data_IF_117229536626
#
_entry.id   IF_117229536626
#
_cell.length_a   1.000
_cell.length_b   1.000
_cell.length_c   1.000
_cell.angle_alpha   90.00
_cell.angle_beta   90.00
_cell.angle_gamma   90.00
#
_symmetry.space_group_name_H-M   'P 1'
#
loop_
_entity.id
_entity.type
_entity.pdbx_description
1 polymer ?
#
# COMPACT_ATOMS: atom_id res chain seq x y z
N UNK A 1 -5.96 -17.51 -1.62
CA UNK A 1 -6.35 -16.39 -1.70
C UNK A 1 -6.17 -15.46 -2.34
N UNK A 2 -6.95 -14.94 -3.18
CA UNK A 2 -6.83 -14.20 -4.51
C UNK A 2 -7.01 -12.56 -3.89
N UNK A 3 -5.66 -12.15 -4.65
CA UNK A 3 -5.56 -10.23 -3.93
C UNK A 3 -6.78 -9.53 -4.21
N UNK A 4 -7.00 -8.92 -3.57
CA UNK A 4 -7.96 -8.07 -4.48
C UNK A 4 -7.56 -7.02 -5.45
N UNK A 5 -8.09 -6.19 -6.76
CA UNK A 5 -7.48 -5.30 -7.29
C UNK A 5 -6.85 -4.21 -6.18
N UNK A 6 -7.40 -3.55 -5.27
CA UNK A 6 -7.34 -2.81 -4.68
C UNK A 6 -5.45 -3.03 -4.13
N UNK A 7 -5.51 -4.50 -3.17
CA UNK A 7 -4.13 -4.37 -2.73
C UNK A 7 -3.19 -4.82 -3.83
N UNK A 8 -3.58 -5.35 -4.86
CA UNK A 8 -2.35 -5.13 -5.81
C UNK A 8 -1.93 -3.89 -6.64
N UNK A 9 -2.94 -2.88 -6.69
CA UNK A 9 -2.31 -1.61 -6.85
C UNK A 9 -1.92 -1.06 -6.04
N UNK A 10 -2.18 -1.04 -4.82
CA UNK A 10 -1.35 -0.33 -3.57
C UNK A 10 -0.25 -1.55 -3.58
N UNK A 11 -0.10 -2.61 -3.68
CA UNK A 11 1.87 -3.20 -4.15
C UNK A 11 2.45 -2.70 -4.88
N UNK A 12 1.93 -2.49 -6.68
CA UNK A 12 2.25 -1.55 -7.12
C UNK A 12 2.97 -0.24 -7.69
N UNK A 13 2.75 0.75 -6.28
CA UNK A 13 2.93 1.75 -6.07
C UNK A 13 3.63 2.20 -5.36
N UNK A 14 3.81 0.73 -4.62
CA UNK A 14 4.55 0.95 -3.25
C UNK A 14 5.99 0.51 -4.17
N UNK A 15 5.92 -0.26 -5.20
CA UNK A 15 7.33 -1.00 -5.87
C UNK A 15 7.72 0.46 -6.26
N UNK A 16 6.94 1.40 -6.94
CA UNK A 16 7.17 2.44 -8.04
C UNK A 16 8.33 3.71 -6.83
N UNK A 17 7.72 3.47 -5.99
CA UNK A 17 8.20 3.95 -4.35
C UNK A 17 6.95 5.42 -4.42
N UNK A 18 6.19 5.61 -5.46
CA UNK A 18 4.79 6.38 -4.95
C UNK A 18 3.96 7.04 -3.96
N UNK A 19 4.85 7.13 -2.85
CA UNK A 19 4.01 7.13 -1.56
C UNK A 19 2.82 8.15 -1.70
N UNK A 20 3.00 9.30 -2.53
CA UNK A 20 1.96 10.23 -2.75
C UNK A 20 1.08 9.87 -3.07
N UNK A 21 0.95 8.99 -3.82
CA UNK A 21 -0.28 7.60 -4.17
C UNK A 21 -0.79 7.41 -3.55
N UNK A 22 -0.60 6.39 -2.27
CA UNK A 22 -0.70 5.73 -1.09
C UNK A 22 -1.68 6.45 -0.62
N UNK A 23 -3.22 6.87 -1.16
CA UNK A 23 -4.17 7.39 -0.63
C UNK A 23 -5.93 6.82 -1.26
N UNK A 24 -6.48 6.95 -0.13
CA UNK A 24 -8.02 6.20 -0.52
C UNK A 24 -8.62 7.29 -1.39
N UNK A 25 -8.30 8.37 -1.68
CA UNK A 25 -8.66 9.31 -3.02
C UNK A 25 -8.29 9.05 -3.79
N UNK A 26 -6.69 8.63 -3.75
CA UNK A 26 -6.08 8.03 -5.62
C UNK A 26 -6.74 6.84 -6.27
N UNK A 27 -7.22 6.01 -4.96
CA UNK A 27 -7.47 4.69 -5.77
C UNK A 27 -9.15 4.43 -5.62
N UNK A 28 -10.11 5.85 -5.51
CA UNK A 28 -10.81 5.60 -5.62
C UNK A 28 -12.27 5.04 -4.82
N UNK A 29 -11.31 4.48 -3.86
CA UNK A 29 -12.27 4.31 -2.57
C UNK A 29 -12.37 4.59 -1.21
N UNK A 30 -13.03 3.77 -0.11
CA UNK A 30 -13.31 4.67 0.96
C UNK A 30 -11.91 4.50 2.33
N UNK A 31 -11.92 5.71 2.70
CA UNK A 31 -10.97 5.50 4.06
C UNK A 31 -10.65 4.18 4.29
N UNK A 32 -11.90 3.23 4.68
CA UNK A 32 -11.88 2.29 5.71
C UNK A 32 -11.23 1.16 4.65
N UNK A 33 -12.27 0.89 3.54
CA UNK A 33 -11.02 -0.35 2.43
C UNK A 33 -9.71 0.23 2.60
N UNK A 34 -9.22 0.96 2.35
CA UNK A 34 -7.71 0.93 1.87
C UNK A 34 -7.00 0.90 3.40
N UNK A 35 -7.89 1.49 4.44
CA UNK A 35 -6.93 0.90 5.81
C UNK A 35 -6.97 -0.58 5.51
N UNK A 36 -8.45 -1.10 5.80
CA UNK A 36 -8.14 -2.58 5.49
C UNK A 36 -7.68 -3.58 4.65
N UNK A 37 -6.96 -3.29 3.32
CA UNK A 37 -6.25 -3.77 2.36
C UNK A 37 -4.60 -3.06 2.68
N UNK A 38 -4.61 -2.56 3.27
CA UNK A 38 -2.69 -2.17 4.20
C UNK A 38 -2.86 -3.18 4.94
N UNK A 39 -3.59 -3.23 6.32
CA UNK A 39 -3.74 -4.25 7.09
C UNK A 39 -3.78 -5.90 6.56
N UNK A 40 -4.53 -6.33 6.04
CA UNK A 40 -4.22 -7.62 5.16
C UNK A 40 -3.16 -7.38 4.22
N UNK A 41 -2.22 -6.47 3.78
CA UNK A 41 -0.97 -6.79 2.92
C UNK A 41 0.41 -6.77 4.32
N UNK A 42 0.08 -5.91 5.47
CA UNK A 42 1.35 -6.71 6.33
C UNK A 42 0.72 -7.63 6.64
N UNK A 43 -0.39 -8.20 7.11
CA UNK A 43 -0.76 -9.45 8.16
C UNK A 43 -0.63 -10.48 7.12
N UNK A 44 -0.16 -10.55 5.64
CA UNK A 44 0.06 -11.63 4.82
C UNK A 44 1.36 -11.28 4.54
N UNK A 45 2.23 -10.68 4.94
CA UNK A 45 3.45 -10.67 4.86
C UNK A 45 4.33 -9.65 3.44
N UNK A 46 3.21 -9.32 3.20
CA UNK A 46 3.57 -8.69 1.54
C UNK A 46 4.14 -6.98 1.83
N UNK A 47 3.95 -6.57 3.20
CA UNK A 47 4.28 -5.35 3.36
C UNK A 47 5.11 -5.55 4.76
N UNK A 48 5.75 -4.19 4.59
CA UNK A 48 6.39 -3.82 5.89
C UNK A 48 6.49 -1.76 5.88
N UNK A 49 6.11 -1.50 6.80
CA UNK A 49 6.22 -0.16 7.32
C UNK A 49 4.85 0.45 7.43
N UNK A 50 4.41 1.90 7.50
CA UNK A 50 3.62 2.51 8.19
C UNK A 50 3.07 3.80 7.76
N UNK A 51 2.35 4.89 7.82
CA UNK A 51 1.54 6.25 7.89
C UNK A 51 1.52 6.78 8.80
N UNK A 52 2.95 7.76 9.35
CA UNK A 52 2.39 8.14 10.27
C UNK A 52 1.80 9.48 9.76
N UNK A 53 0.65 9.65 10.52
CA UNK A 53 0.28 11.29 10.57
C UNK A 53 0.98 11.96 11.51
N UNK A 54 1.20 13.49 11.06
CA UNK A 54 1.69 14.47 12.39
C UNK A 54 0.95 15.15 12.81
N UNK A 55 1.22 15.04 14.33
CA UNK A 55 0.50 15.50 15.64
C UNK A 55 0.29 16.60 14.85
N UNK A 56 -0.97 17.23 14.66
CA UNK A 56 -1.68 18.62 15.19
C UNK A 56 -1.45 19.77 14.60
N UNK A 57 -0.97 19.61 13.52
CA UNK A 57 -0.70 21.24 12.61
C UNK A 57 -0.69 21.26 11.47
N UNK A 58 0.65 19.75 10.80
CA UNK A 58 1.01 19.94 9.30
C UNK A 58 0.54 19.21 8.70
N UNK A 59 0.03 19.17 7.48
CA UNK A 59 -0.58 18.21 6.33
C UNK A 59 0.81 17.40 5.56
N UNK A 60 1.91 16.95 6.41
CA UNK A 60 2.46 16.12 6.03
C UNK A 60 2.34 14.72 6.31
N UNK A 61 1.81 13.80 5.99
CA UNK A 61 2.09 12.71 6.27
C UNK A 61 3.02 11.71 6.02
N UNK A 62 3.88 11.19 6.78
CA UNK A 62 5.23 10.45 6.82
C UNK A 62 4.40 9.28 6.02
N UNK A 63 4.79 8.62 5.00
CA UNK A 63 4.55 7.27 4.51
C UNK A 63 6.03 6.72 3.85
N UNK A 64 6.20 5.39 4.67
CA UNK A 64 7.17 4.65 4.53
C UNK A 64 6.91 3.38 4.10
N UNK A 65 6.85 2.61 2.76
CA UNK A 65 6.52 0.84 2.97
C UNK A 65 7.97 0.55 2.47
N UNK A 66 8.19 -0.99 2.78
CA UNK A 66 8.91 -2.15 1.89
C UNK A 66 8.26 -3.03 1.49
N UNK A 67 8.14 -3.60 0.36
CA UNK A 67 8.09 -4.98 -0.57
C UNK A 67 8.98 -5.76 0.20
N UNK A 68 8.02 -7.26 0.56
CA UNK A 68 8.33 -8.36 0.31
C UNK A 68 9.32 -8.93 -0.76
N UNK A 69 9.85 -9.82 -0.05
CA UNK A 69 10.89 -10.61 -1.69
C UNK A 69 9.26 -11.40 -2.21
N UNK A 70 8.40 -11.82 -1.34
CA UNK A 70 6.94 -12.53 -1.93
C UNK A 70 6.06 -11.43 -2.65
N UNK A 71 6.51 -10.23 -2.51
CA UNK A 71 4.96 -9.15 -2.93
C UNK A 71 5.85 -8.89 -4.56
N UNK A 72 7.61 -8.30 -4.64
CA UNK A 72 8.40 -8.24 -5.56
C UNK A 72 8.02 -9.63 -6.65
N UNK A 73 8.09 -10.98 -5.75
CA UNK A 73 7.78 -11.87 -6.98
C UNK A 73 6.10 -12.24 -7.40
N UNK A 74 5.58 -11.79 -6.66
CA UNK A 74 3.98 -11.49 -7.41
C UNK A 74 3.48 -10.61 -8.17
N UNK A 75 4.59 -9.03 -8.48
CA UNK A 75 4.14 -8.11 -9.14
C UNK A 75 5.46 -8.50 -10.34
N UNK A 76 6.42 -9.34 -10.57
CA UNK A 76 7.38 -9.26 -11.29
C UNK A 76 6.94 -10.41 -12.57
N UNK A 77 5.52 -11.53 -11.92
CA UNK A 77 4.91 -12.28 -12.24
C UNK A 77 3.58 -11.88 -13.35
N UNK A 78 3.14 -10.72 -13.31
CA UNK A 78 2.00 -10.19 -13.66
C UNK A 78 2.67 -8.91 -14.78
N UNK A 79 4.02 -8.82 -15.01
CA UNK A 79 4.37 -8.27 -16.13
C UNK A 79 4.37 -8.89 -17.38
N UNK A 80 2.94 -8.68 -18.00
CA UNK A 80 3.27 -9.70 -19.15
C UNK A 80 2.11 -8.28 -20.34
#
# INVERSE_FOLDING_TARGET
MKLKDLEYYILDEIAKKNFGNLSHHFFDTSKTEFENSLDNLKKHGFIQGNIFDSNGSIKNQFKFFFLSEKAESLLSKNVF
#
